data_IF_983767647435
#
_entry.id   IF_983767647435
#
_cell.length_a   1.000
_cell.length_b   1.000
_cell.length_c   1.000
_cell.angle_alpha   90.00
_cell.angle_beta   90.00
_cell.angle_gamma   90.00
#
_symmetry.space_group_name_H-M   'P 1'
#
loop_
_entity.id
_entity.type
_entity.pdbx_description
1 polymer ?
#
# COMPACT_ATOMS: atom_id res chain seq x y z
N UNK A 1 11.65 -14.60 -13.33
CA UNK A 1 9.90 -14.25 -13.66
C UNK A 1 10.03 -14.14 -15.40
N UNK A 2 8.53 -14.19 -15.65
CA UNK A 2 8.38 -14.34 -16.94
C UNK A 2 7.73 -12.62 -17.32
N UNK A 3 8.61 -12.30 -18.10
CA UNK A 3 8.52 -10.71 -19.02
C UNK A 3 7.37 -10.26 -19.58
N UNK A 4 6.13 -9.84 -19.15
CA UNK A 4 5.33 -9.12 -19.94
C UNK A 4 5.73 -8.69 -21.03
N UNK A 5 5.30 -9.22 -22.71
CA UNK A 5 5.16 -7.80 -23.77
C UNK A 5 5.16 -6.81 -23.75
N UNK A 6 3.76 -6.33 -23.13
CA UNK A 6 3.52 -4.81 -22.96
C UNK A 6 4.35 -4.34 -21.72
N UNK A 7 5.44 -4.47 -20.76
CA UNK A 7 6.08 -4.30 -19.67
C UNK A 7 6.62 -2.74 -20.62
N UNK A 8 6.01 -1.96 -19.86
CA UNK A 8 6.73 -0.48 -19.49
C UNK A 8 8.03 -0.50 -18.39
N UNK A 9 8.98 0.21 -18.88
CA UNK A 9 10.05 0.14 -17.90
C UNK A 9 10.32 1.69 -17.81
N UNK A 10 10.13 2.32 -16.72
CA UNK A 10 10.69 3.66 -15.78
C UNK A 10 11.94 3.91 -15.77
N UNK A 11 12.63 3.13 -15.12
CA UNK A 11 14.17 3.54 -14.59
C UNK A 11 14.36 1.83 -14.71
N UNK A 12 15.69 1.60 -14.81
CA UNK A 12 16.24 0.13 -14.29
C UNK A 12 15.67 -0.53 -13.04
N UNK A 13 15.41 -1.42 -12.64
CA UNK A 13 14.74 -1.89 -11.93
C UNK A 13 13.22 -1.13 -11.56
N UNK A 14 12.75 -0.26 -11.99
CA UNK A 14 11.30 0.52 -12.15
C UNK A 14 10.59 0.32 -13.16
N UNK A 15 9.49 -0.59 -13.24
CA UNK A 15 8.49 -0.79 -14.42
C UNK A 15 7.06 -1.47 -13.73
N UNK A 16 6.10 -1.63 -14.97
CA UNK A 16 5.31 -1.84 -14.82
C UNK A 16 5.02 -2.95 -16.08
N UNK A 17 3.40 -3.63 -15.66
CA UNK A 17 3.51 -4.78 -17.00
C UNK A 17 1.94 -5.47 -16.52
N UNK A 18 1.11 -5.91 -17.52
CA UNK A 18 -0.09 -6.69 -17.50
C UNK A 18 0.29 -7.86 -16.31
N UNK A 19 -0.56 -7.99 -15.55
CA UNK A 19 -0.56 -9.13 -15.07
C UNK A 19 -0.04 -10.31 -15.53
N UNK A 20 0.86 -11.28 -15.66
CA UNK A 20 1.07 -12.26 -16.41
C UNK A 20 0.62 -13.42 -16.15
N UNK A 21 0.27 -15.12 -16.62
CA UNK A 21 0.04 -15.92 -15.77
C UNK A 21 0.43 -16.31 -14.48
N UNK A 22 1.28 -16.36 -14.23
CA UNK A 22 2.40 -16.52 -13.05
C UNK A 22 1.85 -15.58 -11.88
N UNK A 23 1.97 -14.59 -12.50
CA UNK A 23 0.97 -13.32 -10.97
C UNK A 23 0.02 -13.43 -10.92
N UNK A 24 -1.13 -13.75 -12.05
CA UNK A 24 -2.54 -14.24 -12.07
C UNK A 24 -2.65 -15.67 -10.94
N UNK A 25 -1.77 -16.69 -11.01
CA UNK A 25 -1.98 -17.91 -10.81
C UNK A 25 -1.64 -18.08 -9.25
N UNK A 26 -0.81 -16.93 -8.92
CA UNK A 26 0.10 -16.69 -7.52
C UNK A 26 -1.49 -16.02 -6.58
N UNK A 27 -1.91 -14.90 -7.07
CA UNK A 27 -2.73 -14.11 -6.16
C UNK A 27 -4.04 -14.96 -6.21
N UNK A 28 -4.74 -15.41 -7.43
CA UNK A 28 -5.82 -16.02 -7.43
C UNK A 28 -6.49 -16.88 -5.82
N UNK A 29 -7.32 -16.89 -5.44
CA UNK A 29 -7.84 -17.79 -4.22
C UNK A 29 -6.64 -17.00 -2.97
N UNK A 30 -6.03 -15.88 -3.15
CA UNK A 30 -5.38 -15.32 -2.19
C UNK A 30 -6.26 -13.97 -2.07
N UNK A 31 -5.35 -12.52 -2.54
CA UNK A 31 -5.90 -11.27 -2.78
C UNK A 31 -6.66 -10.80 -4.00
N UNK A 32 -6.76 -11.63 -4.51
CA UNK A 32 -7.51 -11.72 -5.96
C UNK A 32 -8.45 -13.09 -6.00
N UNK A 33 -10.39 -13.39 -5.64
CA UNK A 33 -11.25 -14.62 -5.62
C UNK A 33 -11.49 -14.65 -6.66
N UNK A 34 -11.17 -16.25 -6.26
CA UNK A 34 -11.75 -17.46 -7.55
C UNK A 34 -12.89 -16.93 -7.85
N UNK A 35 -13.84 -16.19 -7.16
CA UNK A 35 -14.96 -15.83 -8.30
C UNK A 35 -15.53 -14.65 -7.91
N UNK A 36 -16.70 -14.28 -8.03
CA UNK A 36 -17.18 -13.08 -7.70
C UNK A 36 -16.58 -11.90 -7.53
N UNK A 37 -15.20 -11.83 -8.13
CA UNK A 37 -14.74 -10.46 -8.30
C UNK A 37 -14.91 -9.75 -9.42
N UNK A 38 -15.87 -8.15 -9.10
CA UNK A 38 -15.75 -7.17 -9.94
C UNK A 38 -14.76 -6.28 -10.52
N UNK A 39 -13.44 -6.38 -10.56
CA UNK A 39 -12.11 -5.60 -10.73
C UNK A 39 -11.37 -7.08 -11.82
N UNK A 40 -11.65 -6.63 -13.10
CA UNK A 40 -10.93 -7.71 -13.97
C UNK A 40 -9.54 -7.47 -14.33
N UNK A 41 -9.12 -8.81 -14.24
CA UNK A 41 -7.31 -8.43 -14.31
C UNK A 41 -6.93 -7.75 -15.27
N UNK A 42 -7.95 -7.24 -16.07
CA UNK A 42 -6.83 -5.98 -17.49
C UNK A 42 -7.13 -5.04 -16.73
N UNK A 43 -7.67 -4.34 -15.81
CA UNK A 43 -7.45 -2.90 -14.97
C UNK A 43 -6.52 -3.03 -13.51
N UNK A 44 -5.88 -4.29 -13.51
CA UNK A 44 -4.52 -4.21 -12.35
C UNK A 44 -3.41 -4.60 -13.46
N UNK A 45 -2.28 -4.22 -13.02
CA UNK A 45 -1.04 -4.19 -13.53
C UNK A 45 -0.34 -4.45 -12.20
N UNK A 46 1.08 -5.23 -12.84
CA UNK A 46 2.23 -5.54 -11.72
C UNK A 46 3.02 -4.61 -12.00
N UNK A 47 3.78 -4.40 -10.68
CA UNK A 47 4.82 -3.19 -10.77
C UNK A 47 6.05 -3.74 -9.86
N UNK A 48 7.19 -3.61 -10.18
CA UNK A 48 8.30 -4.31 -9.78
C UNK A 48 8.94 -2.99 -9.59
N UNK A 49 9.88 -2.77 -8.78
CA UNK A 49 10.59 -1.11 -8.09
C UNK A 49 11.47 -2.02 -6.98
N UNK A 50 12.29 -0.87 -6.55
CA UNK A 50 13.55 -1.29 -5.62
C UNK A 50 13.43 -0.37 -4.57
N UNK A 51 13.82 -0.51 -3.30
CA UNK A 51 13.52 0.29 -2.08
C UNK A 51 14.62 0.19 -1.41
N UNK A 52 15.22 1.24 -0.37
CA UNK A 52 16.29 0.94 0.52
C UNK A 52 15.10 0.69 1.41
N UNK A 53 15.30 -0.39 2.59
CA UNK A 53 15.36 -0.68 3.70
C UNK A 53 15.83 -0.24 5.32
N UNK A 54 15.25 -0.71 6.20
CA UNK A 54 15.12 -0.18 7.73
C UNK A 54 17.24 -0.14 7.82
N UNK A 55 17.54 -1.19 7.30
CA UNK A 55 19.19 -1.70 7.54
C UNK A 55 19.70 -0.37 6.36
N UNK A 56 19.31 -0.20 5.92
CA UNK A 56 20.00 1.11 4.61
C UNK A 56 20.49 -0.29 3.37
N UNK A 57 19.85 -0.69 3.24
CA UNK A 57 20.05 -1.89 2.01
C UNK A 57 19.14 -1.78 1.07
N UNK A 58 19.96 -1.82 -0.17
CA UNK A 58 18.77 -2.17 -1.64
C UNK A 58 18.04 -3.44 -1.55
N UNK A 59 16.87 -2.98 -1.67
CA UNK A 59 15.61 -4.43 -2.05
C UNK A 59 15.03 -4.30 -3.42
N UNK A 60 14.37 -5.10 -3.41
CA UNK A 60 13.52 -5.37 -4.53
C UNK A 60 12.00 -5.36 -4.16
N UNK A 61 11.46 -4.85 -4.86
CA UNK A 61 9.75 -4.97 -4.03
C UNK A 61 8.60 -4.85 -5.33
N UNK A 62 7.75 -5.33 -5.33
CA UNK A 62 6.71 -5.79 -6.12
C UNK A 62 5.10 -5.02 -5.12
N UNK A 63 4.37 -4.57 -6.52
CA UNK A 63 2.80 -4.58 -6.25
C UNK A 63 2.01 -4.76 -7.29
N UNK A 64 0.96 -4.66 -6.72
CA UNK A 64 -0.37 -4.87 -8.41
C UNK A 64 -0.79 -3.35 -7.27
N UNK A 65 -1.25 -2.91 -8.60
CA UNK A 65 -2.25 -1.74 -8.29
C UNK A 65 -2.70 -1.32 -10.07
N UNK A 66 -4.00 -0.80 -9.36
CA UNK A 66 -4.68 -0.49 -10.84
C UNK A 66 -3.55 0.42 -12.29
N UNK A 67 -4.21 -0.38 -13.47
CA UNK A 67 -3.60 0.41 -14.38
C UNK A 67 -3.42 1.66 -14.35
N UNK A 68 -4.59 2.64 -13.99
CA UNK A 68 -4.93 4.02 -14.16
C UNK A 68 -3.14 4.99 -13.25
N UNK A 69 -3.04 4.09 -12.30
CA UNK A 69 -1.90 4.42 -11.20
C UNK A 69 -0.93 4.06 -10.98
N UNK A 70 -0.47 3.17 -11.82
CA UNK A 70 0.88 2.04 -12.54
C UNK A 70 2.13 3.30 -13.16
N UNK A 71 2.01 4.10 -13.65
CA UNK A 71 2.75 5.48 -13.76
C UNK A 71 3.21 6.08 -12.60
N UNK A 72 2.11 6.35 -12.06
CA UNK A 72 2.19 7.18 -10.25
C UNK A 72 2.82 6.73 -9.47
N UNK A 73 2.99 4.99 -9.37
CA UNK A 73 3.53 4.07 -8.56
C UNK A 73 5.45 4.66 -8.77
N UNK A 74 5.47 3.98 -10.34
CA UNK A 74 7.03 3.66 -10.21
C UNK A 74 7.61 4.75 -10.43
N UNK A 75 7.07 6.46 -10.27
CA UNK A 75 7.33 7.47 -10.78
C UNK A 75 7.67 7.77 -8.99
N UNK A 76 6.67 7.58 -8.45
CA UNK A 76 6.89 7.98 -6.30
C UNK A 76 7.71 7.25 -6.18
N UNK A 77 7.48 5.73 -6.19
CA UNK A 77 8.85 4.97 -5.40
C UNK A 77 9.78 5.22 -6.04
N UNK A 78 10.66 5.71 -7.39
CA UNK A 78 11.60 5.89 -7.64
C UNK A 78 12.11 6.93 -7.36
N UNK A 79 11.34 8.06 -6.81
CA UNK A 79 11.72 9.29 -5.87
C UNK A 79 12.02 8.82 -4.77
N UNK A 80 11.47 7.97 -4.07
CA UNK A 80 11.65 7.12 -2.75
C UNK A 80 13.07 7.11 -2.60
N UNK A 81 12.87 5.57 -4.07
CA UNK A 81 14.27 5.14 -3.79
C UNK A 81 15.40 6.11 -3.82
N UNK A 82 15.82 7.35 -4.81
CA UNK A 82 16.47 8.32 -4.81
C UNK A 82 17.05 9.07 -3.71
N UNK A 83 16.27 9.45 -3.14
CA UNK A 83 16.03 10.00 -1.62
C UNK A 83 16.52 9.00 -0.63
N UNK A 84 16.84 7.81 -0.31
CA UNK A 84 16.99 7.13 0.15
C UNK A 84 15.65 6.85 1.58
N UNK A 85 14.64 6.87 0.93
CA UNK A 85 13.59 6.98 1.86
C UNK A 85 13.29 4.66 2.19
N UNK A 86 13.24 5.21 3.69
CA UNK A 86 13.51 3.52 4.04
C UNK A 86 12.06 2.85 3.95
N UNK A 87 11.72 2.14 3.71
CA UNK A 87 10.59 1.13 3.60
C UNK A 87 10.93 -0.18 4.46
N UNK A 88 10.60 -0.97 5.46
CA UNK A 88 10.66 -2.08 5.79
C UNK A 88 10.66 -2.65 4.14
N UNK A 89 9.43 -3.10 4.02
CA UNK A 89 9.33 -4.15 3.29
C UNK A 89 8.40 -3.58 2.04
N UNK A 90 8.28 -4.21 0.88
CA UNK A 90 7.15 -4.14 -0.05
C UNK A 90 6.57 -5.26 -0.79
N UNK A 91 5.89 -5.92 -0.57
CA UNK A 91 5.50 -7.59 -0.62
C UNK A 91 3.99 -7.16 -1.40
N UNK A 92 3.87 -8.26 -2.48
CA UNK A 92 2.05 -8.74 -1.96
C UNK A 92 1.81 -8.80 -0.90
N UNK A 93 0.47 -8.86 -0.36
CA UNK A 93 -0.28 -9.66 0.65
C UNK A 93 -0.56 -11.14 0.04
N UNK A 94 -0.53 -11.58 -0.95
CA UNK A 94 -0.69 -12.93 -0.79
C UNK A 94 0.84 -13.54 0.11
N UNK A 95 1.67 -13.26 0.61
CA UNK A 95 2.80 -13.61 1.12
C UNK A 95 2.35 -13.55 2.79
N UNK A 96 0.96 -12.66 3.01
CA UNK A 96 0.75 -12.85 4.25
C UNK A 96 -0.84 -13.56 4.21
N UNK A 97 -0.84 -14.68 2.80
CA UNK A 97 -2.26 -15.22 2.64
C UNK A 97 -3.38 -14.01 2.51
N UNK A 98 -3.29 -13.00 2.01
CA UNK A 98 -4.30 -12.22 2.22
C UNK A 98 -4.55 -11.12 3.27
N UNK A 99 -4.23 -11.57 4.60
CA UNK A 99 -4.12 -11.46 6.19
C UNK A 99 -3.31 -9.83 6.16
N UNK A 100 -4.33 -8.69 6.21
CA UNK A 100 -4.17 -7.52 6.04
C UNK A 100 -3.18 -7.11 7.42
N UNK A 101 -4.32 -7.67 8.77
CA UNK A 101 -3.86 -6.96 10.03
C UNK A 101 -1.95 -7.88 10.19
N UNK A 102 -1.92 -8.88 9.55
CA UNK A 102 -0.65 -9.67 9.63
C UNK A 102 0.61 -8.87 8.85
N UNK A 103 -0.01 -8.56 7.48
CA UNK A 103 0.93 -7.92 6.13
C UNK A 103 1.80 -6.15 7.59
N UNK A 104 0.27 -5.80 8.05
CA UNK A 104 0.87 -4.43 8.46
C UNK A 104 1.56 -4.87 10.14
N UNK A 105 0.78 -5.72 10.68
CA UNK A 105 2.10 -5.91 11.40
C UNK A 105 3.54 -6.47 11.43
N UNK A 106 4.18 -6.93 9.93
CA UNK A 106 4.98 -6.77 9.14
C UNK A 106 5.77 -5.85 8.88
N UNK A 107 5.13 -4.15 9.31
CA UNK A 107 5.76 -2.96 8.15
C UNK A 107 5.58 -3.59 6.78
N UNK A 108 4.80 -4.31 6.19
CA UNK A 108 4.72 -4.14 4.95
C UNK A 108 3.76 -2.94 3.94
N UNK A 109 4.82 -2.58 3.08
CA UNK A 109 4.10 -1.61 2.61
C UNK A 109 3.31 -2.43 0.97
N UNK A 110 2.06 -2.26 1.13
CA UNK A 110 1.31 -3.19 0.31
C UNK A 110 -0.05 -2.57 -0.51
N UNK A 111 -0.34 -2.90 -1.53
CA UNK A 111 -1.25 -1.75 -2.17
C UNK A 111 -2.58 -2.66 -2.84
N UNK A 112 -2.95 -4.07 -3.52
CA UNK A 112 -4.38 -4.31 -4.13
C UNK A 112 -4.62 -5.69 -3.23
N UNK A 113 -5.26 -5.66 -2.66
CA UNK A 113 -6.24 -6.57 -1.62
C UNK A 113 -7.56 -6.86 -1.79
N UNK A 114 -8.22 -7.53 -2.69
CA UNK A 114 -9.74 -7.44 -3.05
C UNK A 114 -10.75 -7.94 -1.66
N UNK A 115 -10.94 -6.90 -0.98
CA UNK A 115 -11.56 -7.11 0.18
C UNK A 115 -12.85 -5.75 0.92
N UNK A 116 -13.42 -5.96 1.56
CA UNK A 116 -14.48 -4.35 2.55
C UNK A 116 -13.64 -4.03 3.09
N UNK A 117 -14.13 -2.70 3.57
CA UNK A 117 -13.23 -2.17 4.20
C UNK A 117 -14.31 -2.53 6.20
N UNK A 118 -13.26 -2.95 6.95
CA UNK A 118 -13.90 -3.38 8.37
C UNK A 118 -14.81 -2.46 8.88
N UNK A 119 -16.00 -3.92 8.94
CA UNK A 119 -16.93 -3.36 9.65
C UNK A 119 -18.18 -3.03 8.82
N UNK A 120 -17.78 -3.13 7.26
CA UNK A 120 -19.04 -2.71 6.32
C UNK A 120 -18.83 -3.89 5.11
N UNK A 121 -20.30 -3.59 4.02
CA UNK A 121 -19.91 -3.95 2.91
C UNK A 121 -19.71 -3.38 1.73
N UNK A 122 -19.07 -2.50 2.21
CA UNK A 122 -18.74 -1.61 1.17
C UNK A 122 -16.95 -1.74 0.77
N UNK A 123 -16.84 -2.16 -0.54
CA UNK A 123 -15.44 -2.67 -0.79
C UNK A 123 -13.94 -1.62 -0.58
N UNK A 124 -12.86 -2.07 -0.05
CA UNK A 124 -12.17 -0.56 -0.11
C UNK A 124 -11.49 -0.37 -1.24
N UNK A 125 -10.92 0.67 -1.21
CA UNK A 125 -10.08 1.16 -2.31
C UNK A 125 -8.75 0.07 -2.81
N UNK A 126 -8.41 -0.55 -1.64
CA UNK A 126 -7.36 -1.68 -2.28
C UNK A 126 -7.95 -2.46 -3.29
N UNK A 127 -9.53 -2.84 -3.05
CA UNK A 127 -9.76 -3.95 -3.48
C UNK A 127 -9.86 -3.64 -5.41
N UNK A 128 -9.99 -2.29 -5.67
CA UNK A 128 -9.73 -1.71 -6.72
C UNK A 128 -8.26 -1.31 -7.25
N UNK A 129 -7.34 -1.70 -6.08
CA UNK A 129 -6.31 -1.08 -7.06
C UNK A 129 -5.84 -0.08 -6.85
N UNK A 130 -6.27 1.63 -5.99
CA UNK A 130 -6.27 2.17 -6.21
C UNK A 130 -6.00 3.15 -4.57
N UNK A 131 -5.18 2.28 -3.74
CA UNK A 131 -5.04 2.54 -2.28
C UNK A 131 -3.50 1.67 -1.96
N UNK A 132 -2.86 2.49 -1.07
CA UNK A 132 -1.61 1.65 -0.69
C UNK A 132 -1.59 2.12 0.24
N UNK A 133 -0.64 1.28 1.51
CA UNK A 133 -0.30 1.98 2.74
C UNK A 133 1.05 1.35 2.90
N UNK A 134 1.51 2.70 3.24
CA UNK A 134 3.02 3.10 3.77
C UNK A 134 3.74 2.85 4.51
N UNK A 135 4.61 1.42 5.36
CA UNK A 135 5.40 1.60 6.23
C UNK A 135 3.85 1.69 7.62
N UNK A 136 3.15 0.50 7.63
CA UNK A 136 1.70 0.62 8.19
C UNK A 136 2.14 0.74 9.99
N UNK A 137 3.15 0.36 10.21
CA UNK A 137 3.45 0.00 11.50
C UNK A 137 3.42 0.86 12.81
N UNK A 138 4.17 1.91 11.54
CA UNK A 138 4.81 2.85 12.06
C UNK A 138 3.69 4.62 11.81
N UNK A 139 2.81 4.08 11.22
CA UNK A 139 1.67 4.85 10.89
C UNK A 139 0.37 3.90 10.74
N UNK A 140 -0.17 4.16 11.55
CA UNK A 140 -1.36 3.08 12.26
C UNK A 140 -2.43 3.70 11.44
N UNK A 141 -3.71 3.31 11.54
CA UNK A 141 -5.37 3.26 11.51
C UNK A 141 -5.47 3.27 12.72
N UNK A 142 -6.22 4.30 12.93
CA UNK A 142 -7.43 5.17 14.15
C UNK A 142 -8.35 5.05 13.94
N UNK A 143 -9.46 4.50 14.83
CA UNK A 143 -10.41 4.90 14.91
C UNK A 143 -10.93 5.05 15.98
N UNK A 144 -11.13 6.42 16.45
CA UNK A 144 -11.75 7.38 17.67
C UNK A 144 -12.45 6.68 18.46
N UNK A 145 -12.54 6.23 19.94
CA UNK A 145 -13.69 5.50 21.09
C UNK A 145 -14.53 4.62 20.17
N UNK A 146 -13.86 3.56 19.51
CA UNK A 146 -14.00 2.41 18.96
C UNK A 146 -14.84 1.16 19.91
N UNK A 147 -13.73 1.16 20.74
CA UNK A 147 -13.93 0.34 21.80
C UNK A 147 -14.70 0.41 23.11
N UNK A 148 -14.82 -1.03 23.51
CA UNK A 148 -16.32 -0.92 24.97
C UNK A 148 -15.92 -0.06 25.69
N UNK A 149 -14.70 0.05 25.74
CA UNK A 149 -14.16 1.41 27.41
C UNK A 149 -14.13 2.22 26.79
N UNK A 150 -14.45 3.09 25.56
CA UNK A 150 -14.41 3.97 24.94
C UNK A 150 -12.96 4.50 24.54
N UNK A 151 -11.86 3.68 24.58
CA UNK A 151 -10.75 4.01 23.98
C UNK A 151 -10.67 3.95 22.66
N UNK A 152 -9.67 4.12 21.88
CA UNK A 152 -9.54 4.53 20.85
C UNK A 152 -9.28 2.74 20.46
N UNK A 153 -9.54 2.51 19.12
CA UNK A 153 -9.12 1.16 18.21
C UNK A 153 -7.95 1.60 17.09
N UNK A 154 -6.69 1.12 17.83
CA UNK A 154 -5.70 1.28 16.81
C UNK A 154 -4.76 0.01 16.31
N UNK A 155 -4.57 -0.19 14.46
CA UNK A 155 -4.39 -1.25 13.60
C UNK A 155 -3.10 -0.76 13.15
N UNK A 156 -1.88 -1.97 12.99
CA UNK A 156 -2.01 -2.77 13.66
C UNK A 156 -2.10 -3.23 15.32
N UNK A 157 -2.11 -4.24 15.85
CA UNK A 157 -2.19 -4.71 17.47
C UNK A 157 -0.29 -3.61 17.65
N UNK A 158 0.02 -3.37 18.43
CA UNK A 158 1.69 -2.92 18.77
C UNK A 158 1.87 -1.87 18.61
N UNK A 159 1.36 -0.94 17.45
CA UNK A 159 1.63 0.01 17.02
C UNK A 159 1.13 1.69 17.46
N UNK A 160 0.37 1.14 18.86
CA UNK A 160 -0.24 2.04 19.84
C UNK A 160 0.59 3.23 19.98
N UNK A 161 1.99 2.96 20.23
CA UNK A 161 2.85 4.11 20.91
C UNK A 161 3.08 5.04 19.33
N UNK A 162 2.82 4.64 18.39
CA UNK A 162 2.82 5.46 16.89
C UNK A 162 1.65 6.42 16.38
N UNK A 163 0.48 6.04 17.28
CA UNK A 163 -0.74 6.84 17.17
C UNK A 163 -0.80 8.61 17.81
N UNK A 164 0.33 8.66 19.05
CA UNK A 164 0.72 9.92 19.88
C UNK A 164 0.97 10.69 18.20
N UNK A 165 0.65 11.22 17.37
CA UNK A 165 1.63 12.08 16.52
C UNK A 165 1.89 13.15 16.70
N UNK A 166 1.73 14.08 17.90
CA UNK A 166 2.67 14.73 19.01
C UNK A 166 4.62 14.54 19.20
N UNK A 167 4.43 13.35 18.98
CA UNK A 167 5.76 12.73 19.07
C UNK A 167 6.46 12.99 18.02
N UNK A 168 7.95 12.63 17.94
CA UNK A 168 8.69 12.73 16.90
C UNK A 168 9.50 11.38 16.82
N UNK A 169 9.20 10.72 15.96
CA UNK A 169 9.90 9.57 15.55
C UNK A 169 10.25 8.92 14.03
N UNK A 170 11.25 8.04 13.55
CA UNK A 170 11.15 7.71 13.01
C UNK A 170 10.31 6.91 11.99
N UNK A 171 10.21 7.29 10.84
CA UNK A 171 9.47 6.24 9.81
C UNK A 171 7.58 7.04 10.16
N UNK A 172 7.77 8.21 10.47
CA UNK A 172 6.47 8.86 10.66
C UNK A 172 6.32 9.80 9.39
N UNK A 173 5.04 9.03 9.27
CA UNK A 173 4.48 9.92 7.58
C UNK A 173 3.43 11.10 8.47
N UNK A 174 4.01 12.44 7.94
CA UNK A 174 3.22 13.30 8.32
C UNK A 174 3.57 14.75 6.86
N UNK A 175 2.87 15.79 6.91
CA UNK A 175 2.49 16.80 5.60
C UNK A 175 3.93 17.17 5.18
N UNK A 176 4.96 17.06 6.21
CA UNK A 176 6.32 18.15 5.71
C UNK A 176 7.30 16.26 4.96
N UNK A 177 6.25 15.04 5.28
CA UNK A 177 7.22 13.73 4.76
C UNK A 177 7.34 13.38 2.91
N UNK A 178 8.75 13.47 2.69
CA UNK A 178 8.16 12.97 1.20
C UNK A 178 7.65 11.86 0.74
N UNK A 179 7.19 10.93 1.34
CA UNK A 179 6.31 10.13 0.66
C UNK A 179 4.95 10.75 0.84
N UNK A 180 4.64 11.28 1.40
CA UNK A 180 3.05 12.41 1.56
C UNK A 180 3.44 13.57 0.98
N UNK A 181 4.53 14.00 0.17
CA UNK A 181 4.46 15.47 -0.42
C UNK A 181 4.49 14.33 -1.83
N UNK A 182 5.05 13.27 -2.34
CA UNK A 182 5.03 13.07 -3.61
C UNK A 182 3.70 12.36 -4.33
N UNK A 183 3.40 11.38 -2.86
CA UNK A 183 1.77 11.07 -3.43
C UNK A 183 0.41 12.04 -3.35
N UNK A 184 0.85 13.01 -2.68
CA UNK A 184 -0.60 14.24 -3.09
C UNK A 184 0.33 15.01 -4.04
N UNK A 185 1.23 15.31 -4.87
CA UNK A 185 1.71 15.64 -5.98
C UNK A 185 0.72 15.07 -7.36
N UNK A 186 1.12 13.42 -6.98
CA UNK A 186 0.18 12.63 -7.90
C UNK A 186 -0.99 12.41 -7.83
N UNK A 187 -1.58 13.16 -6.73
CA UNK A 187 -3.18 13.52 -7.13
C UNK A 187 -3.90 12.64 -6.30
N UNK A 188 -2.93 11.38 -5.00
CA UNK A 188 -3.78 10.70 -4.23
C UNK A 188 -3.90 11.86 -2.90
N UNK A 189 -4.86 11.38 -2.22
CA UNK A 189 -5.39 12.04 -1.02
C UNK A 189 -5.10 11.06 0.26
N UNK A 190 -4.66 11.66 1.21
CA UNK A 190 -3.91 11.08 2.42
C UNK A 190 -5.39 10.85 3.42
N UNK A 191 -5.55 9.28 4.29
CA UNK A 191 -5.81 9.05 5.35
C UNK A 191 -5.85 10.13 6.61
N UNK A 192 -4.45 9.72 6.54
CA UNK A 192 -4.27 11.38 8.01
C UNK A 192 -4.76 12.72 7.88
N UNK A 193 -5.58 12.95 6.68
CA UNK A 193 -6.31 14.28 6.83
C UNK A 193 -7.71 14.10 6.99
N UNK A 194 -8.11 12.47 7.12
CA UNK A 194 -9.66 12.72 7.33
C UNK A 194 -10.31 12.90 8.83
N UNK A 195 -11.29 13.20 9.21
CA UNK A 195 -11.91 13.55 10.51
C UNK A 195 -12.28 12.92 11.16
N UNK A 196 -13.30 11.76 11.02
CA UNK A 196 -13.81 10.90 11.59
C UNK A 196 -12.68 9.38 12.38
N UNK A 197 -11.84 9.38 11.49
CA UNK A 197 -10.70 8.67 11.53
C UNK A 197 -9.64 9.12 11.12
N UNK A 198 -8.28 8.38 11.64
CA UNK A 198 -7.09 8.45 11.23
C UNK A 198 -6.57 7.39 10.49
N UNK A 199 -5.99 7.87 9.00
CA UNK A 199 -5.79 6.24 8.47
C UNK A 199 -4.25 6.69 8.12
N UNK A 200 -2.60 6.67 8.99
CA UNK A 200 -1.87 7.74 8.76
C UNK A 200 -0.40 6.61 7.40
N UNK A 201 -1.38 5.83 7.09
CA UNK A 201 -0.42 4.67 6.14
C UNK A 201 -1.31 4.78 4.97
N UNK A 202 -2.19 4.99 4.62
CA UNK A 202 -2.70 4.99 3.64
C UNK A 202 -2.93 6.58 2.95
N UNK A 203 -2.64 5.97 1.44
CA UNK A 203 -2.92 6.92 0.17
C UNK A 203 -3.65 6.25 -0.84
N UNK A 204 -5.05 6.97 -1.72
CA UNK A 204 -5.82 6.98 -2.44
C UNK A 204 -5.72 7.66 -3.23
N UNK A 205 -6.11 7.44 -4.39
CA UNK A 205 -6.68 8.18 -5.81
C UNK A 205 -7.91 7.65 -6.64
N UNK A 206 -9.07 8.95 -6.76
CA UNK A 206 -9.58 8.55 -7.32
C UNK A 206 -10.32 8.55 -8.42
N UNK A 207 -10.71 7.73 -9.83
CA UNK A 207 -10.19 7.83 -10.91
C UNK A 207 -11.39 9.03 -11.44
N UNK A 208 -11.05 10.01 -12.11
CA UNK A 208 -11.82 10.88 -13.13
C UNK A 208 -12.77 10.25 -13.78
#
# INVERSE_FOLDING_TARGET
MEQHPDRITYEEGFYYEPLTKSVKERITGISYPESGCTVPYEDLNYVGLKYIDFDGQEQTGELICNKAIAQDMVEIFYELYRNDYQLESVRLIDEYNGDDTASMAENNTSCFNYRVVDGTSSLSNHAYGLAIDVNPYYNPYVVFHRNEDGSDYISPPGSEIYADRSQNFAYKIDENDLCYRLFTEHGFTWGGNWNSTKDYQHFQKKLK
#
